data_IF_671554971392
#
_entry.id   IF_671554971392
#
_cell.length_a   1.000
_cell.length_b   1.000
_cell.length_c   1.000
_cell.angle_alpha   90.00
_cell.angle_beta   90.00
_cell.angle_gamma   90.00
#
_symmetry.space_group_name_H-M   'P 1'
#
loop_
_entity.id
_entity.type
_entity.pdbx_description
1 polymer ?
#
# COMPACT_ATOMS: atom_id res chain seq x y z
N UNK A 1 -19.36 -78.64 -9.75
CA UNK A 1 -18.82 -77.81 -9.24
C UNK A 1 -19.69 -76.84 -9.10
N UNK A 2 -19.39 -76.25 -7.68
CA UNK A 2 -20.18 -75.10 -7.42
C UNK A 2 -19.48 -74.50 -6.29
N UNK A 3 -18.80 -73.02 -6.72
CA UNK A 3 -17.82 -72.32 -5.53
C UNK A 3 -18.75 -71.22 -5.36
N UNK A 4 -19.55 -70.87 -4.09
CA UNK A 4 -19.53 -69.79 -3.53
C UNK A 4 -19.01 -68.86 -3.17
N UNK A 5 -19.66 -67.52 -3.52
CA UNK A 5 -19.19 -65.91 -3.21
C UNK A 5 -18.81 -65.32 -2.38
N UNK A 6 -18.00 -65.20 -1.64
CA UNK A 6 -18.20 -64.23 -0.47
C UNK A 6 -17.61 -62.73 -0.75
N UNK A 7 -18.09 -62.09 -0.52
CA UNK A 7 -19.09 -60.42 0.05
C UNK A 7 -17.80 -60.14 0.86
N UNK A 8 -16.54 -59.15 0.51
CA UNK A 8 -15.65 -58.49 1.25
C UNK A 8 -16.00 -57.13 1.36
N UNK A 9 -16.27 -56.43 2.38
CA UNK A 9 -16.11 -55.41 2.90
C UNK A 9 -15.15 -54.15 2.22
N UNK A 10 -15.54 -52.93 1.35
CA UNK A 10 -14.84 -52.27 1.39
C UNK A 10 -15.34 -51.01 2.36
N UNK A 11 -13.87 -50.93 2.67
CA UNK A 11 -13.22 -49.81 4.32
C UNK A 11 -13.88 -48.57 3.56
N UNK A 12 -14.14 -47.19 4.20
CA UNK A 12 -14.54 -45.71 3.79
C UNK A 12 -13.24 -45.38 3.81
N UNK A 13 -12.37 -44.60 2.59
CA UNK A 13 -11.56 -44.36 2.54
C UNK A 13 -11.76 -43.14 3.21
N UNK A 14 -10.76 -42.57 4.36
CA UNK A 14 -10.73 -41.60 5.14
C UNK A 14 -10.28 -40.29 4.54
N UNK A 15 -10.92 -39.12 3.87
CA UNK A 15 -10.71 -38.21 3.10
C UNK A 15 -10.43 -37.50 4.47
N UNK A 16 -8.83 -37.21 5.11
CA UNK A 16 -8.62 -36.42 5.26
C UNK A 16 -8.47 -34.50 4.58
N UNK A 17 -9.93 -33.91 5.24
CA UNK A 17 -9.75 -32.75 4.31
C UNK A 17 -8.75 -31.61 5.59
N UNK A 18 -7.53 -31.48 4.61
CA UNK A 18 -6.68 -30.66 5.21
C UNK A 18 -7.09 -29.24 5.24
N UNK A 19 -8.06 -29.00 6.33
CA UNK A 19 -8.21 -27.24 5.81
C UNK A 19 -7.51 -26.20 6.65
N UNK A 20 -6.33 -26.21 6.19
CA UNK A 20 -5.64 -24.66 6.16
C UNK A 20 -6.35 -23.99 6.35
N UNK A 21 -7.08 -23.47 7.32
CA UNK A 21 -7.56 -22.17 8.18
C UNK A 21 -6.53 -21.20 8.11
N UNK A 22 -5.93 -20.66 7.28
CA UNK A 22 -4.70 -19.31 7.80
C UNK A 22 -5.90 -18.72 7.46
N UNK A 23 -6.26 -18.21 8.91
CA UNK A 23 -6.97 -17.15 9.11
C UNK A 23 -5.36 -15.96 9.22
N UNK A 24 -6.29 -15.15 8.38
CA UNK A 24 -4.64 -14.26 8.71
C UNK A 24 -4.92 -13.78 10.20
N UNK A 25 -3.66 -13.04 10.53
CA UNK A 25 -4.16 -12.17 12.03
C UNK A 25 -4.75 -10.96 11.52
N UNK A 26 -6.41 -11.04 11.68
CA UNK A 26 -6.96 -9.65 11.83
C UNK A 26 -6.50 -9.16 12.91
N UNK A 27 -5.40 -8.19 13.34
CA UNK A 27 -4.96 -7.03 13.34
C UNK A 27 -6.47 -6.57 12.73
N UNK A 28 -7.64 -5.76 13.47
CA UNK A 28 -8.59 -5.26 13.15
C UNK A 28 -8.27 -3.67 12.97
N UNK A 29 -7.68 -3.96 11.17
CA UNK A 29 -7.40 -2.80 10.79
C UNK A 29 -7.64 -1.71 10.99
N UNK A 30 -6.81 -0.74 11.64
CA UNK A 30 -7.45 0.80 11.88
C UNK A 30 -8.45 1.10 11.37
N UNK A 31 -9.85 1.73 11.54
CA UNK A 31 -11.07 2.40 10.52
C UNK A 31 -9.89 3.59 9.73
N UNK A 32 -8.74 3.96 10.26
CA UNK A 32 -8.11 5.00 9.63
C UNK A 32 -7.57 4.40 8.20
N UNK A 33 -7.02 3.23 8.52
CA UNK A 33 -5.95 2.21 7.42
C UNK A 33 -7.15 1.94 6.77
N UNK A 34 -8.11 1.25 6.68
CA UNK A 34 -9.71 1.08 5.44
C UNK A 34 -9.56 2.43 5.07
N UNK A 35 -9.69 3.52 5.33
CA UNK A 35 -10.41 4.61 4.81
C UNK A 35 -9.09 5.02 3.37
N UNK A 36 -7.89 5.12 3.88
CA UNK A 36 -6.71 5.37 2.87
C UNK A 36 -6.42 3.84 2.29
N UNK A 37 -7.04 2.93 2.84
CA UNK A 37 -6.74 2.10 1.25
C UNK A 37 -7.85 2.45 0.28
N UNK A 38 -9.07 2.60 0.96
CA UNK A 38 -10.18 2.78 0.34
C UNK A 38 -10.27 4.30 -0.82
N UNK A 39 -9.41 5.26 -0.69
CA UNK A 39 -9.02 6.13 -1.18
C UNK A 39 -7.98 5.75 -2.31
N UNK A 40 -7.11 4.97 -2.24
CA UNK A 40 -5.90 4.24 -3.19
C UNK A 40 -6.70 3.53 -4.03
N UNK A 41 -7.35 2.84 -3.59
CA UNK A 41 -8.28 1.75 -4.55
C UNK A 41 -9.02 2.26 -5.49
N UNK A 42 -9.79 3.46 -4.75
CA UNK A 42 -10.10 4.32 -6.10
C UNK A 42 -9.57 5.24 -7.01
N UNK A 43 -7.95 5.09 -7.43
CA UNK A 43 -7.39 5.63 -8.26
C UNK A 43 -6.50 4.39 -9.30
N UNK A 44 -7.58 3.30 -9.25
CA UNK A 44 -7.44 2.33 -10.09
C UNK A 44 -6.11 1.37 -9.71
N UNK A 45 -5.51 1.46 -8.76
CA UNK A 45 -4.20 0.87 -8.05
C UNK A 45 -4.88 -0.38 -7.45
N UNK A 46 -4.26 -1.80 -7.48
CA UNK A 46 -4.75 -2.42 -6.73
C UNK A 46 -3.63 -2.46 -5.45
N UNK A 47 -4.30 -1.98 -4.40
CA UNK A 47 -3.22 -1.72 -3.39
C UNK A 47 -3.64 -3.00 -1.95
N UNK A 48 -2.64 -3.57 -1.25
CA UNK A 48 -2.60 -4.35 -0.42
C UNK A 48 -2.25 -3.53 1.01
N UNK A 49 -3.11 -4.29 2.12
CA UNK A 49 -1.67 -3.79 3.35
C UNK A 49 -1.02 -4.78 4.00
N UNK A 50 -1.06 -5.95 3.09
CA UNK A 50 0.19 -7.09 3.39
C UNK A 50 0.91 -7.02 2.21
N UNK A 51 2.34 -6.61 2.73
CA UNK A 51 3.91 -7.09 1.63
C UNK A 51 3.90 -8.32 0.78
N UNK A 52 3.39 -8.99 1.38
CA UNK A 52 3.45 -10.26 0.61
C UNK A 52 2.51 -10.60 -0.68
N UNK A 53 1.49 -9.96 -0.47
CA UNK A 53 0.51 -10.11 -1.63
C UNK A 53 1.32 -8.83 -2.63
N UNK A 54 2.08 -8.18 -2.36
CA UNK A 54 3.00 -7.20 -3.61
C UNK A 54 3.73 -8.28 -4.55
N UNK A 55 5.04 -8.69 -2.88
CA UNK A 55 5.93 -9.45 -3.57
C UNK A 55 5.49 -10.93 -4.72
N UNK A 56 4.45 -11.31 -4.41
CA UNK A 56 3.91 -12.42 -5.03
C UNK A 56 3.00 -12.16 -6.44
N UNK A 57 2.72 -10.68 -6.60
CA UNK A 57 2.36 -10.19 -7.67
C UNK A 57 0.60 -10.42 -7.58
N UNK A 58 0.14 -10.68 -6.29
CA UNK A 58 -1.06 -10.34 -6.52
C UNK A 58 -2.30 -8.65 -5.89
N UNK A 59 -0.84 -7.97 -5.80
CA UNK A 59 -1.35 -6.23 -5.98
C UNK A 59 -0.38 -5.34 -6.35
N UNK A 60 -0.78 -4.17 -7.01
CA UNK A 60 0.33 -3.37 -7.72
C UNK A 60 1.02 -2.37 -6.92
N UNK A 61 0.61 -2.03 -5.53
CA UNK A 61 1.10 -1.48 -4.04
C UNK A 61 0.79 -2.02 -3.19
N UNK A 62 1.68 -1.48 -2.26
CA UNK A 62 1.17 -1.98 -0.91
C UNK A 62 1.33 -1.09 0.07
N UNK A 63 0.11 -0.70 0.87
CA UNK A 63 0.14 0.27 1.95
C UNK A 63 0.25 -0.54 3.30
N UNK A 64 1.50 0.82 4.23
CA UNK A 64 2.44 0.41 5.02
C UNK A 64 2.55 1.50 5.74
N UNK A 65 2.30 1.01 7.03
CA UNK A 65 2.74 2.48 8.75
C UNK A 65 3.67 2.05 9.02
N UNK A 66 4.87 3.02 8.72
CA UNK A 66 6.27 2.74 8.83
C UNK A 66 6.96 2.07 7.49
N UNK A 67 8.11 2.01 7.78
CA UNK A 67 8.70 1.10 6.56
C UNK A 67 8.89 -0.09 6.46
N UNK A 68 8.76 -0.84 5.63
CA UNK A 68 8.74 -2.38 5.63
C UNK A 68 9.96 -2.93 6.05
N UNK A 69 10.11 -4.24 6.75
CA UNK A 69 11.32 -4.38 7.49
C UNK A 69 12.51 -4.93 6.30
N UNK A 70 13.48 -5.55 6.50
CA UNK A 70 14.77 -5.66 5.56
C UNK A 70 14.22 -6.98 5.32
N UNK A 71 13.90 -7.73 5.93
CA UNK A 71 13.35 -9.07 5.41
C UNK A 71 12.20 -8.96 3.94
N UNK A 72 11.70 -7.96 4.30
CA UNK A 72 10.37 -7.85 3.36
C UNK A 72 11.07 -7.27 1.75
N UNK A 73 11.78 -6.38 2.30
CA UNK A 73 12.36 -5.92 1.08
C UNK A 73 13.70 -6.68 0.48
N UNK A 74 14.16 -7.38 1.35
CA UNK A 74 14.72 -8.79 0.69
C UNK A 74 14.52 -9.53 -0.18
N UNK A 75 13.34 -10.08 0.44
CA UNK A 75 12.18 -10.97 -0.01
C UNK A 75 11.35 -10.56 -2.07
N UNK A 76 11.41 -9.12 -1.54
CA UNK A 76 10.66 -8.15 -2.94
C UNK A 76 11.80 -8.57 -3.89
N UNK A 77 13.17 -7.87 -3.14
CA UNK A 77 14.24 -7.64 -4.21
C UNK A 77 14.86 -9.15 -4.80
N UNK A 78 14.57 -10.35 -4.17
CA UNK A 78 14.88 -11.79 -4.52
C UNK A 78 13.95 -11.82 -5.60
N UNK A 79 12.62 -11.57 -5.38
CA UNK A 79 11.66 -11.89 -6.57
C UNK A 79 11.51 -11.06 -8.00
N UNK A 80 12.05 -9.77 -7.78
CA UNK A 80 12.17 -8.79 -8.95
C UNK A 80 13.09 -8.24 -9.23
N UNK A 81 14.50 -8.65 -8.60
CA UNK A 81 15.69 -8.44 -9.12
C UNK A 81 16.04 -6.73 -8.73
N UNK A 82 15.32 -6.04 -8.35
CA UNK A 82 15.27 -4.54 -7.79
C UNK A 82 14.74 -4.44 -6.59
N UNK A 83 14.34 -3.24 -5.85
CA UNK A 83 14.33 -2.99 -4.64
C UNK A 83 12.76 -2.14 -5.03
N UNK A 84 12.13 -2.38 -4.07
CA UNK A 84 10.56 -1.76 -4.06
C UNK A 84 10.89 -0.12 -4.05
N UNK A 85 9.78 0.56 -4.79
CA UNK A 85 9.81 2.36 -4.43
C UNK A 85 9.26 2.65 -3.16
N UNK A 86 9.45 3.27 -2.34
CA UNK A 86 8.89 3.59 -0.81
C UNK A 86 8.40 4.98 -1.15
N UNK A 87 7.35 5.09 -1.26
CA UNK A 87 6.90 6.72 -1.60
C UNK A 87 5.71 7.18 -0.13
N UNK A 88 5.96 8.31 0.86
CA UNK A 88 6.12 8.09 1.77
C UNK A 88 4.49 9.20 1.33
N UNK A 89 3.35 8.76 2.05
CA UNK A 89 2.30 9.57 1.87
C UNK A 89 1.84 10.53 2.14
N UNK A 90 1.46 10.30 3.58
CA UNK A 90 0.82 11.18 4.60
C UNK A 90 0.93 10.26 5.92
N UNK A 91 0.14 11.00 7.05
CA UNK A 91 -0.13 10.48 8.27
C UNK A 91 -1.38 11.24 9.08
N UNK A 92 -2.13 10.48 9.75
CA UNK A 92 -2.98 10.68 10.31
C UNK A 92 -2.96 12.26 10.90
N UNK A 93 -3.48 13.43 11.01
CA UNK A 93 -3.72 14.80 11.98
C UNK A 93 -4.53 14.34 12.87
N UNK A 94 -3.62 14.86 14.40
CA UNK A 94 -4.19 14.54 15.35
C UNK A 94 -5.40 15.49 15.47
N UNK A 95 -6.48 14.94 16.13
CA UNK A 95 -8.28 15.52 16.01
C UNK A 95 -7.97 16.53 16.92
N UNK A 96 -7.89 17.72 16.17
CA UNK A 96 -7.87 19.31 17.04
C UNK A 96 -9.11 19.23 18.08
N UNK A 97 -9.28 19.15 19.22
CA UNK A 97 -10.45 19.50 19.69
C UNK A 97 -11.28 20.83 19.06
N UNK A 98 -12.63 20.45 18.34
CA UNK A 98 -12.83 21.72 18.39
C UNK A 98 -12.95 22.74 18.70
N UNK A 99 -12.48 23.69 18.55
CA UNK A 99 -12.43 24.93 18.91
C UNK A 99 -14.18 25.61 17.57
N UNK A 100 -14.74 25.79 18.31
CA UNK A 100 -15.64 26.51 17.84
C UNK A 100 -15.37 28.10 18.19
N UNK A 101 -14.78 28.37 17.10
CA UNK A 101 -14.24 29.70 16.54
C UNK A 101 -14.20 29.75 15.56
N UNK A 102 -14.40 30.81 14.59
CA UNK A 102 -13.84 30.84 13.41
C UNK A 102 -14.40 30.01 12.00
N UNK A 103 -15.26 30.38 11.23
CA UNK A 103 -14.94 30.84 9.90
C UNK A 103 -13.94 30.89 9.15
N UNK A 104 -13.33 29.81 8.76
CA UNK A 104 -12.44 29.68 8.30
C UNK A 104 -12.50 28.75 6.87
N UNK A 105 -13.27 29.61 6.04
CA UNK A 105 -13.73 28.99 4.34
C UNK A 105 -12.45 29.06 3.31
N UNK A 106 -11.40 29.34 3.98
CA UNK A 106 -9.90 28.92 3.66
C UNK A 106 -8.85 28.46 4.07
N UNK A 107 -9.52 27.25 5.26
CA UNK A 107 -8.19 26.93 5.74
C UNK A 107 -7.23 25.98 5.13
N UNK A 108 -5.86 26.61 5.17
CA UNK A 108 -4.91 25.90 4.04
C UNK A 108 -4.82 24.26 4.39
N UNK A 109 -4.77 23.65 3.60
CA UNK A 109 -4.66 21.94 4.26
C UNK A 109 -3.07 22.19 4.81
N UNK A 110 -3.55 21.32 6.06
CA UNK A 110 -2.09 21.18 6.58
C UNK A 110 -1.14 19.95 5.57
N UNK A 111 0.00 20.50 5.42
CA UNK A 111 1.11 20.02 4.96
C UNK A 111 2.01 18.92 6.12
N UNK A 112 2.00 17.51 5.27
CA UNK A 112 2.83 16.79 6.13
C UNK A 112 4.13 16.94 6.84
N UNK A 113 4.48 17.37 8.01
CA UNK A 113 5.76 17.49 8.08
C UNK A 113 6.30 16.56 8.81
N UNK A 114 7.22 15.26 7.82
CA UNK A 114 7.81 14.07 8.09
C UNK A 114 8.74 14.23 8.73
N UNK A 115 9.33 15.06 9.21
CA UNK A 115 10.81 15.08 9.50
C UNK A 115 10.07 14.67 11.42
N UNK A 116 9.44 15.58 12.03
CA UNK A 116 9.15 15.95 13.78
C UNK A 116 7.52 14.27 13.70
N UNK A 117 7.33 13.62 12.58
CA UNK A 117 6.17 12.56 12.84
C UNK A 117 7.15 11.28 12.87
N UNK A 118 7.11 10.35 13.83
CA UNK A 118 7.39 9.27 13.99
C UNK A 118 7.63 8.30 12.90
N UNK A 119 8.39 7.49 12.53
CA UNK A 119 8.56 6.71 11.07
C UNK A 119 6.99 5.88 11.00
N UNK A 120 6.68 5.19 12.09
CA UNK A 120 5.83 4.36 12.54
C UNK A 120 4.31 5.03 12.49
N UNK A 121 4.36 6.34 12.49
CA UNK A 121 2.71 7.15 11.94
C UNK A 121 2.89 7.29 10.61
N UNK A 122 4.14 7.54 9.63
CA UNK A 122 3.97 7.90 8.43
C UNK A 122 3.22 6.20 7.66
N UNK A 123 2.06 7.01 6.72
CA UNK A 123 2.20 5.96 5.49
C UNK A 123 2.52 5.97 4.67
N UNK A 124 3.35 4.97 4.08
CA UNK A 124 4.05 4.67 2.68
C UNK A 124 2.96 3.95 1.18
N UNK A 125 3.47 3.87 0.75
CA UNK A 125 3.44 3.30 -0.64
C UNK A 125 3.86 2.91 -0.77
N UNK A 126 4.36 1.18 -1.18
CA UNK A 126 5.37 0.50 -1.53
C UNK A 126 4.76 0.10 -3.23
N UNK A 127 5.54 0.35 -4.13
CA UNK A 127 5.56 0.13 -5.34
C UNK A 127 6.14 -0.79 -6.22
N UNK A 128 5.34 -1.74 -6.99
CA UNK A 128 6.25 -2.75 -7.68
C UNK A 128 6.23 -1.95 -9.35
N UNK A 129 7.52 -0.67 -9.41
CA UNK A 129 7.76 -0.23 -10.55
C UNK A 129 8.67 -0.29 -11.02
N UNK A 130 8.94 -1.55 -11.85
CA UNK A 130 10.33 -1.23 -12.99
C UNK A 130 10.62 0.01 -13.71
N UNK A 131 11.65 -0.13 -13.68
CA UNK A 131 12.87 1.29 -14.70
C UNK A 131 12.61 1.21 -15.93
N UNK A 132 11.83 0.10 -16.42
CA UNK A 132 11.29 -0.10 -18.15
C UNK A 132 10.47 -1.75 -18.04
N UNK A 133 9.15 -1.34 -19.12
CA UNK A 133 8.32 -2.51 -19.61
C UNK A 133 6.99 -1.74 -19.07
N UNK A 134 6.02 -2.95 -19.73
CA UNK A 134 4.51 -2.82 -19.95
C UNK A 134 3.88 -2.11 -18.75
N UNK A 135 4.63 -2.87 -17.40
CA UNK A 135 4.15 -2.32 -15.86
C UNK A 135 4.30 -1.75 -15.59
N UNK A 136 5.12 -0.72 -15.93
CA UNK A 136 5.66 0.76 -15.88
C UNK A 136 4.16 1.32 -16.18
N UNK A 137 3.61 1.33 -17.40
CA UNK A 137 2.58 2.29 -17.97
C UNK A 137 1.46 1.90 -17.53
N UNK A 138 1.09 0.81 -16.59
CA UNK A 138 0.08 0.76 -15.99
C UNK A 138 0.01 1.20 -14.62
N UNK A 139 0.74 1.13 -13.96
CA UNK A 139 1.33 1.57 -12.85
C UNK A 139 1.61 2.87 -12.03
N UNK A 140 2.27 3.79 -13.21
CA UNK A 140 2.53 5.10 -12.77
C UNK A 140 1.26 6.01 -13.19
N UNK A 141 0.28 5.86 -14.26
CA UNK A 141 -0.93 6.75 -13.91
C UNK A 141 -1.23 6.81 -13.07
N UNK A 142 -1.68 5.62 -11.90
CA UNK A 142 -2.99 5.88 -11.01
C UNK A 142 -1.89 6.40 -9.71
N UNK A 143 -0.49 6.58 -9.56
CA UNK A 143 0.12 7.43 -8.78
C UNK A 143 0.39 8.81 -9.42
N UNK A 144 -0.05 8.97 -10.41
CA UNK A 144 0.27 10.24 -10.81
C UNK A 144 -0.70 10.93 -10.23
N UNK A 145 -1.92 10.42 -10.71
CA UNK A 145 -3.55 10.63 -9.81
C UNK A 145 -3.50 11.25 -8.51
N UNK A 146 -2.27 10.45 -7.83
CA UNK A 146 -2.51 10.50 -6.23
C UNK A 146 -1.28 11.93 -6.10
N UNK A 147 -0.95 12.72 -7.06
CA UNK A 147 -0.06 13.78 -6.71
C UNK A 147 -1.15 15.17 -7.30
N UNK A 148 -2.25 15.26 -7.57
CA UNK A 148 -3.18 15.80 -7.75
C UNK A 148 -3.75 16.62 -6.95
N UNK A 149 -4.03 17.57 -6.93
CA UNK A 149 -4.98 18.69 -5.96
C UNK A 149 -6.38 18.01 -5.26
N UNK A 150 -6.92 17.34 -6.21
CA UNK A 150 -7.92 16.10 -6.11
C UNK A 150 -7.76 15.47 -5.52
N UNK A 151 -6.63 14.88 -5.53
CA UNK A 151 -6.48 13.63 -4.64
C UNK A 151 -5.89 14.12 -2.64
N UNK A 152 -4.94 14.89 -2.66
CA UNK A 152 -4.68 15.91 -1.77
C UNK A 152 -5.91 16.83 -1.02
N UNK A 153 -6.45 16.74 -1.80
CA UNK A 153 -7.82 17.64 -0.79
C UNK A 153 -8.96 15.96 -0.42
N UNK A 154 -9.05 15.09 -1.01
CA UNK A 154 -9.35 14.05 -0.37
C UNK A 154 -9.04 13.15 0.56
N UNK A 155 -7.41 13.47 0.87
CA UNK A 155 -6.43 13.19 2.19
C UNK A 155 -6.97 14.02 3.35
N UNK A 156 -7.08 15.32 3.06
CA UNK A 156 -7.36 16.18 4.17
C UNK A 156 -9.29 16.22 4.22
N UNK A 157 -10.13 15.90 3.47
CA UNK A 157 -10.99 15.73 4.00
C UNK A 157 -11.14 14.24 4.77
N UNK A 158 -10.12 13.60 4.88
CA UNK A 158 -10.49 12.05 5.35
C UNK A 158 -9.56 12.46 6.86
N UNK A 159 -9.13 13.72 7.27
CA UNK A 159 -8.07 13.98 8.30
C UNK A 159 -6.78 13.01 8.04
N UNK A 160 -6.50 13.64 7.14
CA UNK A 160 -5.14 13.12 7.23
C UNK A 160 -4.26 14.56 6.32
N UNK A 161 -2.58 14.21 6.63
CA UNK A 161 -1.71 15.34 6.12
C UNK A 161 -1.72 15.38 4.57
N UNK A 162 -1.48 16.32 3.63
CA UNK A 162 -1.12 16.69 2.57
C UNK A 162 0.29 16.11 1.90
N UNK A 163 0.56 16.18 1.06
CA UNK A 163 2.28 15.73 0.51
C UNK A 163 2.85 17.57 0.56
N UNK A 164 3.94 17.73 0.79
CA UNK A 164 4.54 18.95 0.71
C UNK A 164 4.83 19.13 -1.09
N UNK A 165 5.30 20.24 -1.51
CA UNK A 165 5.56 20.63 -2.78
C UNK A 165 6.88 19.60 -2.74
N UNK A 166 8.00 19.89 -2.14
CA UNK A 166 8.76 18.67 -2.51
C UNK A 166 8.96 17.50 -2.34
N UNK A 167 7.96 16.64 -1.60
CA UNK A 167 7.84 14.99 -2.06
C UNK A 167 6.75 14.82 -2.80
N UNK A 168 6.17 16.22 -3.47
CA UNK A 168 5.09 15.84 -4.69
C UNK A 168 6.29 16.02 -5.97
N UNK A 169 7.56 16.71 -5.54
CA UNK A 169 8.27 16.50 -6.82
C UNK A 169 9.23 15.23 -6.58
N UNK A 170 9.53 15.11 -5.34
CA UNK A 170 10.64 13.86 -5.16
C UNK A 170 9.73 12.50 -5.95
N UNK A 171 8.11 12.35 -5.71
CA UNK A 171 7.17 11.42 -6.49
C UNK A 171 7.51 11.30 -7.72
N UNK A 172 7.35 12.62 -8.23
CA UNK A 172 7.46 12.51 -9.93
C UNK A 172 8.82 11.96 -10.57
N UNK A 173 10.57 12.54 -9.76
CA UNK A 173 11.15 11.64 -9.84
C UNK A 173 11.55 10.24 -9.91
N UNK A 174 10.98 9.96 -8.51
CA UNK A 174 10.75 8.41 -8.48
C UNK A 174 10.30 7.61 -9.07
N UNK A 175 8.77 8.43 -9.96
CA UNK A 175 8.53 7.30 -10.99
C UNK A 175 8.40 7.86 -12.25
N UNK A 176 9.57 8.72 -12.91
CA UNK A 176 10.16 8.85 -14.07
C UNK A 176 9.30 10.03 -14.92
N UNK A 177 8.67 10.72 -14.25
CA UNK A 177 7.52 11.37 -14.55
C UNK A 177 8.24 13.26 -14.51
N UNK A 178 9.94 13.29 -13.77
CA UNK A 178 10.29 14.35 -14.03
C UNK A 178 11.86 13.95 -13.99
N UNK A 179 12.66 14.77 -14.36
CA UNK A 179 13.98 14.23 -14.69
C UNK A 179 14.98 14.37 -13.51
N UNK A 180 15.66 14.16 -12.93
CA UNK A 180 16.22 14.27 -11.20
C UNK A 180 17.52 15.84 -11.91
N UNK A 181 17.25 16.90 -10.84
CA UNK A 181 17.84 17.90 -10.73
C UNK A 181 19.50 17.97 -10.43
N UNK A 182 19.76 16.38 -9.90
CA UNK A 182 21.32 16.33 -9.66
C UNK A 182 21.64 14.93 -10.25
N UNK A 183 22.92 14.45 -10.95
CA UNK A 183 23.49 13.29 -11.04
C UNK A 183 23.66 12.07 -9.86
N UNK A 184 22.67 12.60 -8.40
CA UNK A 184 22.80 11.71 -7.45
C UNK A 184 21.91 12.00 -6.46
N UNK A 185 20.84 12.09 -6.84
CA UNK A 185 19.66 12.46 -5.99
C UNK A 185 19.31 13.63 -5.20
N UNK A 186 17.89 14.14 -4.78
CA UNK A 186 17.53 14.98 -4.24
C UNK A 186 17.99 15.42 -2.79
N UNK A 187 18.73 16.74 -2.77
CA UNK A 187 18.37 17.61 -1.93
C UNK A 187 18.32 19.46 -2.67
#
# INVERSE_FOLDING_TARGET
MKHPTLNRAVRPAMLIALTALLTPPAHAADPTDNRLLALLSNQNLAVSADPQVVILGGADAALSRGTWSEEAVAAFTSTYGYQPVALPLTYKLPQQPAKKDQDDEHAKPVEADFNHVPENAIYYVYVNVPESGDIRSVVVPPLEAMLTDDFQTQLTDEGFAVLPEDYLQLWRVQLGLAPARFSGGYL
#
